data_IF_957611709719
#
_entry.id   IF_957611709719
#
_cell.length_a   1.000
_cell.length_b   1.000
_cell.length_c   1.000
_cell.angle_alpha   90.00
_cell.angle_beta   90.00
_cell.angle_gamma   90.00
#
_symmetry.space_group_name_H-M   'P 1'
#
loop_
_entity.id
_entity.type
_entity.pdbx_description
1 polymer ?
#
# COMPACT_ATOMS: atom_id res chain seq x y z
N UNK A 1 54.68 -6.09 -27.12
CA UNK A 1 54.72 -7.18 -26.41
C UNK A 1 53.58 -8.13 -26.03
N UNK A 2 53.16 -9.23 -26.92
CA UNK A 2 53.14 -10.56 -26.76
C UNK A 2 53.28 -10.87 -25.85
N UNK A 3 51.91 -11.45 -25.07
CA UNK A 3 52.22 -13.48 -24.60
C UNK A 3 50.72 -13.75 -23.76
N UNK A 4 50.10 -14.26 -24.53
CA UNK A 4 49.62 -15.68 -24.92
C UNK A 4 48.37 -16.20 -23.78
N UNK A 5 47.66 -16.66 -24.38
CA UNK A 5 46.73 -17.81 -24.24
C UNK A 5 46.30 -19.18 -23.50
N UNK A 6 46.25 -19.64 -22.61
CA UNK A 6 45.93 -21.10 -22.20
C UNK A 6 44.84 -21.38 -22.06
N UNK A 7 44.06 -22.11 -22.87
CA UNK A 7 42.77 -23.13 -22.48
C UNK A 7 43.31 -24.40 -22.34
N UNK A 8 42.06 -24.52 -21.21
CA UNK A 8 42.30 -25.82 -20.41
C UNK A 8 40.81 -26.24 -20.53
N UNK A 9 41.01 -27.33 -21.76
CA UNK A 9 39.83 -28.20 -21.92
C UNK A 9 39.48 -29.66 -20.88
N UNK A 10 38.57 -29.62 -20.62
CA UNK A 10 37.76 -30.87 -19.59
C UNK A 10 36.99 -31.85 -20.39
N UNK A 11 38.00 -33.00 -20.94
CA UNK A 11 36.65 -33.68 -21.56
C UNK A 11 36.27 -34.55 -20.51
N UNK A 12 34.73 -34.84 -20.55
CA UNK A 12 34.10 -35.95 -19.50
C UNK A 12 33.74 -36.61 -20.61
N UNK A 13 34.09 -37.96 -19.94
CA UNK A 13 33.64 -39.36 -20.70
C UNK A 13 32.44 -39.87 -20.02
N UNK A 14 31.45 -40.33 -21.04
CA UNK A 14 30.40 -40.82 -20.96
C UNK A 14 30.01 -42.05 -20.11
N UNK A 15 30.09 -42.82 -19.38
CA UNK A 15 30.01 -44.72 -19.24
C UNK A 15 28.70 -44.78 -19.18
N UNK A 16 27.96 -45.79 -20.40
CA UNK A 16 27.14 -46.02 -20.42
C UNK A 16 27.43 -47.68 -19.66
N UNK A 17 26.41 -47.90 -18.28
CA UNK A 17 26.12 -49.24 -17.90
C UNK A 17 24.35 -49.77 -18.48
N UNK A 18 24.84 -51.02 -19.32
CA UNK A 18 23.36 -51.37 -19.20
C UNK A 18 23.18 -52.19 -18.32
N UNK A 19 22.20 -52.38 -17.58
CA UNK A 19 22.10 -53.12 -16.41
C UNK A 19 20.46 -54.21 -16.43
N UNK A 20 19.96 -55.38 -16.41
CA UNK A 20 19.06 -55.84 -16.88
C UNK A 20 17.63 -56.00 -15.54
N UNK A 21 16.85 -55.84 -16.77
CA UNK A 21 15.32 -56.20 -16.18
C UNK A 21 15.38 -57.22 -15.41
N UNK A 22 14.13 -57.57 -14.49
CA UNK A 22 13.85 -58.46 -13.40
C UNK A 22 12.52 -58.05 -12.95
N UNK A 23 11.37 -58.62 -14.09
CA UNK A 23 10.34 -58.61 -13.81
C UNK A 23 9.80 -59.66 -12.38
N UNK A 24 9.32 -58.39 -11.87
CA UNK A 24 8.77 -58.93 -10.69
C UNK A 24 7.37 -58.91 -10.23
N UNK A 25 6.14 -60.09 -10.68
CA UNK A 25 4.85 -59.61 -11.13
C UNK A 25 3.97 -59.70 -9.61
N UNK A 26 3.21 -58.18 -9.43
CA UNK A 26 2.64 -57.80 -8.63
C UNK A 26 1.33 -57.92 -8.18
N UNK A 27 1.20 -59.01 -7.46
CA UNK A 27 -0.81 -58.95 -7.68
C UNK A 27 -1.48 -58.17 -7.17
N UNK A 28 -2.35 -57.74 -7.85
CA UNK A 28 -3.46 -56.53 -7.89
C UNK A 28 -4.62 -56.77 -6.74
N UNK A 29 -4.53 -55.56 -5.69
CA UNK A 29 -4.93 -55.93 -4.59
C UNK A 29 -6.57 -55.12 -4.86
N UNK A 30 -7.83 -55.26 -4.21
CA UNK A 30 -8.93 -54.94 -4.89
C UNK A 30 -9.18 -53.39 -4.49
N UNK A 31 -10.30 -52.73 -5.15
CA UNK A 31 -9.96 -50.94 -5.08
C UNK A 31 -10.76 -51.05 -3.75
N UNK A 32 -10.21 -49.89 -2.84
CA UNK A 32 -10.34 -48.93 -1.70
C UNK A 32 -11.43 -48.19 -2.02
N UNK A 33 -12.97 -47.99 -2.06
CA UNK A 33 -13.72 -46.96 -1.91
C UNK A 33 -13.16 -46.25 -1.77
N UNK A 34 -12.96 -45.17 -2.31
CA UNK A 34 -12.66 -43.42 -1.62
C UNK A 34 -14.08 -43.16 -1.00
N UNK A 35 -13.64 -41.95 0.53
CA UNK A 35 -14.98 -41.84 0.59
C UNK A 35 -15.29 -40.79 0.04
N UNK A 36 -16.84 -40.32 -0.26
CA UNK A 36 -17.57 -39.58 -0.56
C UNK A 36 -17.37 -38.17 0.49
N UNK A 37 -16.78 -36.94 0.12
CA UNK A 37 -16.52 -35.80 0.83
C UNK A 37 -17.73 -35.03 0.90
N UNK A 38 -18.90 -35.25 1.51
CA UNK A 38 -20.12 -34.50 0.90
C UNK A 38 -19.48 -32.79 1.24
N UNK A 39 -19.28 -31.77 -0.01
CA UNK A 39 -18.78 -30.58 0.29
C UNK A 39 -20.23 -29.95 0.73
N UNK A 40 -20.36 -29.65 2.17
CA UNK A 40 -20.91 -28.67 2.62
C UNK A 40 -21.21 -27.55 1.74
N UNK A 41 -21.91 -27.13 1.14
CA UNK A 41 -22.06 -25.14 0.59
C UNK A 41 -21.77 -24.26 1.50
N UNK A 42 -20.84 -23.18 1.43
CA UNK A 42 -20.41 -22.69 2.11
C UNK A 42 -21.40 -21.42 1.86
N UNK A 43 -22.91 -21.28 2.83
CA UNK A 43 -23.51 -20.32 2.90
C UNK A 43 -21.88 -18.90 3.20
N UNK A 44 -22.29 -18.03 2.06
CA UNK A 44 -22.07 -16.56 1.61
C UNK A 44 -23.00 -15.79 2.34
N UNK A 45 -22.68 -15.72 3.75
CA UNK A 45 -23.98 -14.72 4.12
C UNK A 45 -23.48 -13.55 3.14
N UNK A 46 -24.34 -12.86 2.73
CA UNK A 46 -24.30 -11.92 2.06
C UNK A 46 -24.71 -10.76 3.70
N UNK A 47 -23.74 -9.99 3.02
CA UNK A 47 -23.76 -8.74 4.21
C UNK A 47 -24.76 -7.62 3.68
N UNK A 48 -25.95 -7.89 4.18
CA UNK A 48 -27.33 -6.50 3.78
C UNK A 48 -26.39 -5.45 4.45
N UNK A 49 -26.11 -4.58 3.18
CA UNK A 49 -25.66 -3.24 3.76
C UNK A 49 -26.70 -2.67 4.34
N UNK A 50 -26.88 -2.63 5.66
CA UNK A 50 -28.06 -1.50 6.68
C UNK A 50 -28.17 0.17 5.75
N UNK A 51 -29.56 0.78 5.78
CA UNK A 51 -30.01 1.19 4.83
C UNK A 51 -29.10 2.78 5.64
N UNK A 52 -28.19 3.27 4.59
CA UNK A 52 -27.65 4.60 5.49
C UNK A 52 -28.28 5.42 4.58
N UNK A 53 -29.24 6.24 5.74
CA UNK A 53 -29.95 7.37 5.54
C UNK A 53 -29.34 8.73 6.19
N UNK A 54 -28.05 8.76 6.70
CA UNK A 54 -27.56 10.08 7.39
C UNK A 54 -26.46 10.18 7.13
N UNK A 55 -25.45 9.42 6.08
CA UNK A 55 -23.73 9.61 5.38
C UNK A 55 -23.48 10.40 4.94
N UNK A 56 -24.30 10.55 4.06
CA UNK A 56 -24.22 11.48 2.35
C UNK A 56 -23.94 13.07 3.17
N UNK A 57 -24.27 13.77 3.59
CA UNK A 57 -24.01 15.11 4.51
C UNK A 57 -23.02 15.09 5.03
N UNK A 58 -22.52 13.89 6.07
CA UNK A 58 -21.13 14.46 6.65
C UNK A 58 -19.40 14.60 6.10
N UNK A 59 -19.45 13.68 5.05
CA UNK A 59 -18.41 13.23 4.12
C UNK A 59 -18.26 14.70 2.59
N UNK A 60 -19.20 15.84 2.95
CA UNK A 60 -19.23 17.16 2.26
C UNK A 60 -18.62 18.00 3.32
N UNK A 61 -18.51 17.69 4.76
CA UNK A 61 -17.41 18.69 5.64
C UNK A 61 -16.44 17.65 5.53
N UNK A 62 -15.95 17.01 4.89
CA UNK A 62 -14.91 16.49 4.68
C UNK A 62 -12.98 17.56 4.83
N UNK A 63 -13.30 18.45 4.48
CA UNK A 63 -12.38 19.95 4.56
C UNK A 63 -12.07 20.81 6.22
N UNK A 64 -13.01 19.73 6.60
CA UNK A 64 -12.66 20.24 8.33
C UNK A 64 -12.36 18.89 9.36
N UNK A 65 -12.38 17.77 8.59
CA UNK A 65 -11.77 16.93 9.24
C UNK A 65 -10.11 16.60 9.68
N UNK A 66 -10.15 16.24 10.68
CA UNK A 66 -8.71 16.08 11.81
C UNK A 66 -7.77 15.64 10.55
N UNK A 67 -6.62 16.36 10.16
CA UNK A 67 -5.07 16.02 9.74
C UNK A 67 -4.72 14.83 9.94
N UNK A 68 -5.07 14.29 11.20
CA UNK A 68 -4.48 12.52 11.81
C UNK A 68 -5.77 11.89 12.09
N UNK A 69 -5.88 10.97 11.18
CA UNK A 69 -7.32 9.78 11.33
C UNK A 69 -7.55 9.41 12.80
N UNK A 70 -8.81 9.25 12.83
CA UNK A 70 -9.43 8.73 14.27
C UNK A 70 -9.17 7.18 13.53
N UNK A 71 -8.98 6.56 14.78
CA UNK A 71 -8.58 5.05 14.84
C UNK A 71 -10.04 4.19 14.73
N UNK A 72 -10.87 3.49 13.18
CA UNK A 72 -11.66 3.02 13.51
C UNK A 72 -12.24 1.74 13.97
N UNK A 73 -13.46 0.84 14.39
CA UNK A 73 -13.99 -0.59 14.83
C UNK A 73 -13.03 -1.69 13.52
N UNK A 74 -13.65 -0.73 12.17
CA UNK A 74 -13.26 -1.78 10.89
C UNK A 74 -11.37 -1.98 10.70
N UNK A 75 -10.91 -0.72 11.22
CA UNK A 75 -9.24 -1.03 11.00
C UNK A 75 -8.69 -1.99 12.17
N UNK A 76 -9.05 -2.19 13.40
CA UNK A 76 -8.68 -2.92 14.18
C UNK A 76 -9.29 -4.30 13.57
N UNK A 77 -10.17 -4.90 13.35
CA UNK A 77 -10.65 -5.84 12.67
C UNK A 77 -9.42 -6.25 11.55
N UNK A 78 -9.89 -5.67 10.76
CA UNK A 78 -8.96 -5.89 9.74
C UNK A 78 -7.00 -6.55 10.26
N UNK A 79 -6.96 -5.28 11.19
CA UNK A 79 -5.45 -5.75 11.62
C UNK A 79 -5.51 -7.20 12.73
N UNK A 80 -6.12 -7.46 12.84
CA UNK A 80 -6.61 -9.03 13.71
C UNK A 80 -6.77 -9.95 12.51
N UNK A 81 -7.53 -9.58 11.93
CA UNK A 81 -7.42 -10.87 10.34
C UNK A 81 -6.38 -11.03 9.85
N UNK A 82 -5.56 -9.55 9.32
CA UNK A 82 -4.05 -9.68 8.91
C UNK A 82 -3.05 -10.42 10.02
N UNK A 83 -3.09 -10.36 10.92
CA UNK A 83 -2.35 -10.92 12.13
C UNK A 83 -2.85 -12.59 12.35
N UNK A 84 -3.78 -13.01 11.67
CA UNK A 84 -4.40 -14.63 11.82
C UNK A 84 -3.96 -14.70 10.67
N UNK A 85 -4.13 -14.32 9.44
CA UNK A 85 -3.82 -14.40 7.95
C UNK A 85 -2.04 -14.59 7.82
N UNK A 86 -1.38 -13.72 8.69
CA UNK A 86 0.10 -13.70 9.07
C UNK A 86 0.29 -12.85 7.71
N UNK A 87 -0.09 -11.86 7.92
CA UNK A 87 0.44 -10.33 7.50
C UNK A 87 1.76 -9.92 8.00
N UNK A 88 2.34 -9.94 7.73
CA UNK A 88 4.08 -8.75 8.05
C UNK A 88 3.36 -7.72 8.71
N UNK A 89 3.20 -7.80 10.57
CA UNK A 89 3.22 -6.88 11.12
C UNK A 89 3.89 -6.06 11.00
N UNK A 90 5.37 -5.76 10.56
CA UNK A 90 5.91 -4.72 10.68
C UNK A 90 6.47 -4.03 9.14
N UNK A 91 5.04 -4.35 8.37
CA UNK A 91 5.41 -3.87 7.43
C UNK A 91 4.43 -3.09 7.07
N UNK A 92 4.32 -1.87 5.91
CA UNK A 92 3.65 -0.97 5.38
C UNK A 92 3.93 -1.29 3.93
N UNK A 93 2.69 -1.03 3.12
CA UNK A 93 2.76 -0.71 1.28
C UNK A 93 2.58 0.50 1.09
N UNK A 94 3.44 1.27 0.04
CA UNK A 94 2.97 2.33 -0.74
C UNK A 94 1.90 2.32 -1.70
N UNK A 95 0.70 2.85 -2.10
CA UNK A 95 0.24 2.52 -3.37
C UNK A 95 -0.32 3.87 -3.40
N UNK A 96 0.06 4.11 -4.39
CA UNK A 96 -0.52 5.42 -5.18
C UNK A 96 0.58 6.12 -6.68
N UNK A 97 0.33 6.82 -7.03
CA UNK A 97 1.26 7.87 -8.26
C UNK A 97 2.63 8.49 -7.31
N UNK A 98 2.95 9.48 -8.45
CA UNK A 98 4.31 10.29 -8.23
C UNK A 98 4.51 10.71 -6.45
N UNK A 99 3.59 11.61 -5.61
CA UNK A 99 3.47 11.27 -4.62
C UNK A 99 3.81 10.55 -3.55
N UNK A 100 3.63 9.41 -3.69
CA UNK A 100 3.90 8.39 -3.12
C UNK A 100 5.40 7.34 -3.50
N UNK A 101 5.59 7.76 -4.86
CA UNK A 101 6.22 6.99 -5.24
C UNK A 101 7.86 7.67 -5.37
N UNK A 102 8.00 8.47 -4.66
CA UNK A 102 9.37 9.53 -4.88
C UNK A 102 10.14 8.96 -3.52
N UNK A 103 11.06 9.32 -3.85
CA UNK A 103 12.11 9.35 -2.64
C UNK A 103 12.22 10.30 -1.46
N UNK A 104 11.47 11.41 -2.39
CA UNK A 104 10.78 12.81 -1.18
C UNK A 104 9.45 11.78 -0.38
N UNK A 105 9.36 11.03 -0.46
CA UNK A 105 8.12 10.19 0.65
C UNK A 105 8.93 9.22 1.33
N UNK A 106 9.20 10.05 2.28
CA UNK A 106 9.48 8.47 3.81
C UNK A 106 10.86 8.33 3.99
N UNK A 107 11.69 8.18 2.50
CA UNK A 107 12.57 7.48 2.60
C UNK A 107 13.56 7.95 3.38
N UNK A 108 13.74 8.98 3.95
CA UNK A 108 14.51 9.42 5.08
C UNK A 108 14.57 8.96 6.05
N UNK A 109 13.27 8.22 6.74
CA UNK A 109 13.30 7.58 7.85
C UNK A 109 14.02 6.31 8.12
N UNK A 110 14.26 5.60 6.84
CA UNK A 110 15.28 4.30 6.16
C UNK A 110 16.86 4.73 6.39
N UNK A 111 17.06 5.72 6.02
CA UNK A 111 18.25 5.97 5.77
C UNK A 111 19.31 6.54 6.87
N UNK A 112 18.62 6.64 7.88
CA UNK A 112 19.19 6.52 9.29
C UNK A 112 19.55 8.07 10.07
N UNK A 113 20.41 8.24 10.85
CA UNK A 113 20.19 10.15 11.30
C UNK A 113 21.42 10.32 10.35
N UNK A 114 20.44 11.59 10.33
CA UNK A 114 21.25 13.12 9.56
C UNK A 114 20.36 13.05 8.45
N UNK A 115 19.77 12.12 7.77
CA UNK A 115 18.59 12.30 7.12
C UNK A 115 16.94 12.41 7.38
N UNK A 116 16.76 12.40 8.52
CA UNK A 116 15.87 13.37 9.34
C UNK A 116 15.74 14.12 10.69
N UNK A 117 15.43 14.81 10.89
CA UNK A 117 15.14 15.53 12.49
C UNK A 117 13.48 15.11 12.87
N UNK A 118 13.28 14.73 13.75
CA UNK A 118 11.98 14.61 14.48
C UNK A 118 11.69 15.74 15.23
N UNK A 119 12.33 16.59 15.61
CA UNK A 119 12.71 18.22 16.27
C UNK A 119 11.50 17.73 17.81
N UNK A 120 10.38 18.15 17.76
CA UNK A 120 9.23 18.43 18.68
C UNK A 120 8.31 16.86 18.83
N UNK A 121 9.14 16.06 17.55
CA UNK A 121 8.20 15.03 17.69
C UNK A 121 8.84 13.86 18.10
N UNK A 122 10.31 13.35 19.23
CA UNK A 122 10.92 12.16 19.52
C UNK A 122 9.72 11.36 19.77
N UNK A 123 8.77 11.45 20.82
CA UNK A 123 7.41 10.08 20.61
C UNK A 123 7.30 9.28 19.13
N UNK A 124 7.56 10.02 17.91
CA UNK A 124 7.48 8.88 16.72
C UNK A 124 8.50 8.01 16.61
N UNK A 125 9.70 8.09 17.21
CA UNK A 125 10.82 7.38 16.73
C UNK A 125 10.26 5.49 17.15
N UNK A 126 9.32 5.36 17.87
CA UNK A 126 8.97 3.90 17.89
C UNK A 126 8.40 3.59 16.94
N UNK A 127 7.34 4.33 15.53
CA UNK A 127 7.19 4.11 14.61
C UNK A 127 7.92 3.58 13.65
N UNK A 128 9.01 4.53 13.54
CA UNK A 128 9.90 4.60 12.28
C UNK A 128 11.17 2.98 12.51
N UNK A 129 10.92 2.67 14.00
CA UNK A 129 11.81 1.55 14.33
C UNK A 129 10.73 0.59 14.22
N UNK A 130 9.56 0.30 14.17
CA UNK A 130 8.77 -0.92 13.98
C UNK A 130 8.69 -1.29 12.82
N UNK A 131 8.71 0.17 11.59
CA UNK A 131 8.74 -0.20 10.28
C UNK A 131 9.69 -0.46 9.28
N UNK A 132 10.87 -0.40 10.36
CA UNK A 132 11.76 -0.07 9.28
C UNK A 132 11.93 -1.13 8.34
N UNK A 133 12.34 -0.79 7.09
CA UNK A 133 12.85 -1.04 5.82
C UNK A 133 11.20 -1.05 4.85
N UNK A 134 10.16 -0.20 5.37
CA UNK A 134 9.14 0.25 4.55
C UNK A 134 9.37 1.48 4.28
N UNK A 135 10.02 2.17 4.62
CA UNK A 135 9.93 3.89 4.07
C UNK A 135 11.00 3.58 3.11
N UNK A 136 11.69 3.45 2.81
CA UNK A 136 12.17 3.44 1.50
C UNK A 136 11.73 2.83 0.24
N UNK A 137 11.25 1.86 0.91
CA UNK A 137 10.76 0.62 -0.41
C UNK A 137 9.93 1.69 -0.95
N UNK A 138 9.79 1.74 -2.44
CA UNK A 138 8.68 1.86 -3.14
C UNK A 138 7.82 0.67 -3.60
N UNK A 139 6.96 0.69 -3.36
CA UNK A 139 5.72 -0.48 -3.82
C UNK A 139 5.72 -0.57 -5.24
N UNK A 140 5.66 -2.33 -5.56
CA UNK A 140 5.11 -2.22 -6.77
C UNK A 140 3.81 -1.63 -7.33
N UNK A 141 2.90 -1.66 -6.11
CA UNK A 141 1.99 -0.61 -6.60
C UNK A 141 1.84 0.75 -6.27
N UNK A 142 3.08 1.23 -6.91
CA UNK A 142 3.44 2.86 -6.53
C UNK A 142 4.44 3.36 -7.97
N UNK A 143 3.95 4.02 -8.28
CA UNK A 143 4.43 4.63 -9.72
C UNK A 143 4.19 5.89 -10.26
N UNK A 144 5.08 6.85 -10.62
CA UNK A 144 4.72 7.59 -11.62
C UNK A 144 4.07 7.59 -12.49
N UNK A 145 3.08 8.39 -12.65
CA UNK A 145 1.32 8.00 -13.79
C UNK A 145 0.70 6.91 -13.34
N UNK A 146 0.72 6.52 -12.47
CA UNK A 146 -0.17 5.61 -11.94
C UNK A 146 -1.44 6.20 -11.61
N UNK A 147 -2.53 5.09 -11.86
CA UNK A 147 -4.35 5.81 -11.32
C UNK A 147 -4.88 4.38 -11.31
N UNK A 148 -5.87 4.51 -10.84
CA UNK A 148 -6.58 3.22 -10.19
C UNK A 148 -6.71 2.18 -11.20
N UNK A 149 -6.89 2.57 -12.43
CA UNK A 149 -7.41 1.37 -13.56
C UNK A 149 -5.59 0.49 -13.50
N UNK A 150 -4.58 1.33 -13.47
CA UNK A 150 -3.34 0.85 -13.67
C UNK A 150 -2.58 0.05 -12.49
N UNK A 151 -2.95 0.54 -11.19
CA UNK A 151 -2.95 -0.04 -10.47
C UNK A 151 -3.81 -1.97 -10.29
N UNK A 152 -4.43 -1.67 -11.10
CA UNK A 152 -5.72 -3.04 -10.75
C UNK A 152 -5.38 -3.88 -12.53
N UNK A 153 -4.48 -3.26 -13.48
CA UNK A 153 -4.00 -4.10 -14.43
C UNK A 153 -2.63 -4.71 -15.01
N UNK A 154 -3.19 -5.71 -14.77
CA UNK A 154 -1.64 -7.08 -15.11
C UNK A 154 -0.50 -7.10 -16.26
N UNK A 155 -1.64 -6.03 -17.12
CA UNK A 155 -0.27 -5.51 -17.51
C UNK A 155 1.16 -4.55 -17.50
N UNK A 156 0.61 -3.92 -16.34
CA UNK A 156 1.21 -3.16 -15.73
C UNK A 156 2.29 -3.32 -14.48
N UNK A 157 2.24 -4.91 -13.90
CA UNK A 157 2.81 -5.44 -12.99
C UNK A 157 4.53 -5.93 -13.81
N UNK A 158 5.20 -5.88 -12.90
CA UNK A 158 6.67 -5.74 -13.29
C UNK A 158 6.89 -7.26 -13.46
N UNK A 159 7.26 -7.44 -14.68
CA UNK A 159 7.77 -8.79 -15.15
C UNK A 159 8.73 -9.47 -14.65
N UNK A 160 9.47 -9.22 -13.63
CA UNK A 160 10.47 -9.44 -13.10
C UNK A 160 10.28 -9.76 -11.60
N UNK A 161 9.19 -9.77 -11.17
CA UNK A 161 8.60 -9.69 -9.71
C UNK A 161 7.30 -10.74 -9.82
N UNK A 162 6.12 -9.91 -10.79
CA UNK A 162 4.85 -10.39 -10.52
C UNK A 162 4.79 -11.86 -11.39
N UNK A 163 3.72 -12.62 -11.53
CA UNK A 163 3.15 -13.64 -11.69
C UNK A 163 2.55 -13.06 -12.95
N UNK A 164 2.28 -13.55 -14.33
CA UNK A 164 2.25 -13.55 -15.72
C UNK A 164 0.68 -12.51 -15.30
N UNK A 165 -0.55 -12.60 -14.55
CA UNK A 165 -1.74 -12.53 -14.32
C UNK A 165 -1.75 -11.38 -13.45
N UNK A 166 -0.87 -11.15 -13.04
CA UNK A 166 -0.89 -10.21 -11.53
C UNK A 166 -1.18 -9.10 -11.54
N UNK A 167 -2.02 -8.13 -11.11
CA UNK A 167 -2.08 -6.55 -10.97
C UNK A 167 -1.00 -5.89 -10.58
N UNK A 168 -0.12 -4.84 -10.49
CA UNK A 168 0.60 -4.19 -9.63
C UNK A 168 0.27 -4.68 -7.96
N UNK A 169 -0.93 -4.58 -8.04
CA UNK A 169 -1.64 -4.66 -6.46
C UNK A 169 -1.41 -6.05 -5.67
N UNK A 170 -1.92 -6.88 -7.13
CA UNK A 170 -1.92 -8.13 -6.28
C UNK A 170 -0.47 -8.56 -6.04
N UNK A 171 0.64 -8.65 -7.02
CA UNK A 171 1.61 -8.53 -6.75
C UNK A 171 2.51 -7.84 -5.42
N UNK A 172 2.44 -6.80 -5.48
CA UNK A 172 2.84 -6.03 -4.43
C UNK A 172 1.92 -6.85 -2.71
N UNK A 173 1.17 -7.41 -2.90
CA UNK A 173 0.47 -7.82 -1.20
C UNK A 173 0.72 -9.00 -1.30
N UNK A 174 0.72 -10.04 -2.72
CA UNK A 174 1.78 -11.49 -2.58
C UNK A 174 3.11 -11.18 -2.11
N UNK A 175 3.78 -10.36 -2.02
CA UNK A 175 5.12 -9.95 -1.94
C UNK A 175 5.63 -9.90 -0.64
N UNK A 176 5.38 -8.94 -0.32
CA UNK A 176 5.01 -8.07 1.12
C UNK A 176 4.14 -8.39 2.33
N UNK A 177 3.09 -8.83 1.63
CA UNK A 177 1.56 -9.25 3.04
C UNK A 177 1.38 -8.07 3.70
N UNK A 178 1.24 -6.69 3.61
CA UNK A 178 1.03 -5.92 4.29
C UNK A 178 0.87 -5.84 5.51
N UNK A 179 0.68 -5.39 6.84
CA UNK A 179 -0.37 -5.07 7.53
C UNK A 179 -1.00 -4.13 7.45
N UNK A 180 -0.58 -2.96 6.19
CA UNK A 180 -1.13 -1.27 6.41
C UNK A 180 -0.89 -1.25 5.02
N UNK A 181 -1.86 -0.21 4.54
CA UNK A 181 -1.52 0.26 2.94
C UNK A 181 -1.75 1.87 3.47
N UNK A 182 -0.37 3.03 2.76
CA UNK A 182 -0.87 4.32 2.73
C UNK A 182 -1.48 4.54 1.22
N UNK A 183 -2.37 4.92 0.61
CA UNK A 183 -3.08 5.12 -0.41
C UNK A 183 -3.34 6.52 -0.87
N UNK A 184 -2.21 6.68 -1.75
CA UNK A 184 -2.47 8.07 -2.35
C UNK A 184 -2.80 8.48 -3.74
N UNK A 185 -3.82 8.71 -4.44
CA UNK A 185 -4.34 8.72 -5.92
C UNK A 185 -4.94 9.76 -5.52
N UNK A 186 -5.23 10.08 -7.33
CA UNK A 186 -6.40 11.04 -7.67
C UNK A 186 -6.14 12.31 -8.46
N UNK A 187 -4.22 12.42 -8.27
CA UNK A 187 -3.96 13.70 -9.58
C UNK A 187 -3.49 12.69 -11.08
N UNK A 188 -3.49 11.74 -11.16
CA UNK A 188 -3.47 11.36 -12.59
C UNK A 188 -5.19 10.83 -13.39
N UNK A 189 -5.87 11.27 -12.65
CA UNK A 189 -7.68 10.96 -12.94
C UNK A 189 -8.38 12.16 -13.04
N UNK A 190 -7.84 13.60 -12.85
CA UNK A 190 -9.08 14.44 -12.72
C UNK A 190 -9.73 14.80 -13.72
N UNK A 191 -9.03 14.42 -14.95
CA UNK A 191 -10.21 14.50 -15.97
C UNK A 191 -11.01 12.95 -16.07
N UNK A 192 -10.83 12.44 -15.29
CA UNK A 192 -12.20 10.94 -14.88
C UNK A 192 -12.46 10.47 -14.01
N UNK A 193 -12.90 11.48 -12.86
CA UNK A 193 -13.37 11.38 -11.70
C UNK A 193 -14.72 10.47 -11.18
N UNK A 194 -15.20 10.03 -12.31
CA UNK A 194 -16.24 8.42 -12.57
C UNK A 194 -15.50 7.48 -12.39
N UNK A 195 -14.22 7.66 -13.05
CA UNK A 195 -13.61 5.79 -12.90
C UNK A 195 -12.60 6.13 -11.82
N UNK A 196 -12.64 7.58 -11.36
CA UNK A 196 -11.70 7.09 -9.92
C UNK A 196 -11.94 6.64 -8.99
N UNK A 197 -13.41 6.74 -8.86
CA UNK A 197 -14.39 6.14 -7.89
C UNK A 197 -14.60 4.65 -7.60
N UNK A 198 -15.05 4.36 -8.92
CA UNK A 198 -15.38 2.84 -9.23
C UNK A 198 -13.83 1.97 -8.90
N UNK A 199 -12.35 2.41 -9.44
CA UNK A 199 -11.62 2.02 -9.40
C UNK A 199 -10.87 2.02 -7.96
N UNK A 200 -11.16 2.79 -7.15
CA UNK A 200 -10.77 3.35 -5.73
C UNK A 200 -11.77 1.70 -5.30
N UNK A 201 -12.74 1.95 -5.05
CA UNK A 201 -13.74 0.78 -4.45
C UNK A 201 -13.05 -0.63 -4.45
N UNK A 202 -12.64 -1.13 -5.92
CA UNK A 202 -11.68 -2.18 -6.45
C UNK A 202 -10.55 -2.28 -5.35
N UNK A 203 -9.48 -1.34 -5.61
CA UNK A 203 -8.69 -1.76 -5.02
C UNK A 203 -8.91 -1.60 -3.29
N UNK A 204 -9.84 -1.12 -2.47
CA UNK A 204 -10.31 -0.80 -1.08
C UNK A 204 -10.78 -2.58 -1.01
N UNK A 205 -11.71 -3.00 -1.74
CA UNK A 205 -12.32 -4.14 -1.47
C UNK A 205 -11.02 -5.30 -1.63
N UNK A 206 -9.57 -5.16 -2.74
CA UNK A 206 -8.91 -6.13 -2.71
C UNK A 206 -8.13 -6.03 -1.46
N UNK A 207 -7.81 -5.22 -0.83
CA UNK A 207 -6.94 -4.55 0.15
C UNK A 207 -7.57 -5.37 1.81
N UNK A 208 -8.97 -5.19 1.77
CA UNK A 208 -10.01 -5.55 2.89
C UNK A 208 -9.87 -7.26 3.03
N UNK A 209 -9.78 -7.89 1.54
CA UNK A 209 -10.03 -9.07 0.97
C UNK A 209 -8.89 -9.43 1.98
N UNK A 210 -7.38 -8.85 1.87
CA UNK A 210 -6.62 -9.21 2.41
C UNK A 210 -6.32 -9.07 4.18
N UNK A 211 -7.13 -8.44 4.63
CA UNK A 211 -7.17 -8.11 5.49
C UNK A 211 -5.97 -7.04 5.49
N UNK A 212 -5.80 -6.03 4.79
CA UNK A 212 -4.55 -4.92 4.99
C UNK A 212 -5.63 -3.85 5.72
N UNK A 213 -4.87 -2.97 6.82
CA UNK A 213 -5.56 -1.58 6.92
C UNK A 213 -5.25 -0.72 5.89
N UNK A 214 -5.79 -0.32 5.40
CA UNK A 214 -5.61 0.80 4.07
C UNK A 214 -5.95 2.60 5.05
N UNK A 215 -4.71 3.42 4.69
CA UNK A 215 -4.98 4.39 5.68
C UNK A 215 -5.20 5.28 4.12
N UNK A 216 -6.05 6.13 4.01
CA UNK A 216 -6.05 6.79 2.43
C UNK A 216 -6.15 8.44 3.09
N UNK A 217 -5.17 8.74 2.27
CA UNK A 217 -5.19 10.07 1.62
C UNK A 217 -5.72 11.02 0.94
N UNK A 218 -6.50 12.41 1.07
CA UNK A 218 -6.36 13.23 0.16
C UNK A 218 -5.55 13.73 -0.52
N UNK A 219 -4.93 14.33 -1.92
CA UNK A 219 -4.11 15.22 -2.54
C UNK A 219 -4.51 16.17 -2.41
N UNK A 220 -3.20 17.23 -2.49
CA UNK A 220 -2.74 18.43 -2.24
C UNK A 220 -3.10 19.31 -3.29
N UNK A 221 -3.44 18.96 -4.49
CA UNK A 221 -3.89 20.06 -5.56
C UNK A 221 -5.29 19.81 -5.78
N UNK A 222 -5.99 20.40 -6.93
CA UNK A 222 -7.41 20.37 -7.08
C UNK A 222 -7.42 21.23 -8.24
N UNK A 223 -6.73 20.16 -9.38
CA UNK A 223 -6.20 20.47 -10.84
C UNK A 223 -7.97 20.28 -11.39
N UNK A 224 -8.80 19.51 -10.53
CA UNK A 224 -10.41 19.42 -11.29
C UNK A 224 -11.47 20.54 -11.44
N UNK A 225 -10.60 21.20 -10.29
CA UNK A 225 -11.64 22.66 -9.73
C UNK A 225 -12.69 22.43 -8.58
N UNK A 226 -13.22 21.33 -8.65
CA UNK A 226 -14.34 21.07 -7.44
C UNK A 226 -13.84 20.49 -6.46
N UNK A 227 -13.00 19.88 -6.08
CA UNK A 227 -12.22 18.86 -4.89
C UNK A 227 -13.23 17.97 -4.68
N UNK A 228 -13.75 17.43 -5.88
CA UNK A 228 -14.52 16.19 -6.24
C UNK A 228 -13.74 14.59 -5.75
N UNK A 229 -12.33 14.63 -6.46
CA UNK A 229 -11.51 13.50 -6.17
C UNK A 229 -11.22 13.09 -4.52
N UNK A 230 -10.93 14.87 -3.88
CA UNK A 230 -10.92 14.11 -2.22
C UNK A 230 -12.34 14.04 -1.98
N UNK A 231 -13.40 15.03 -2.13
CA UNK A 231 -14.31 14.09 -1.32
C UNK A 231 -14.78 12.97 -1.59
N UNK A 232 -14.57 12.13 -3.09
CA UNK A 232 -14.71 10.85 -3.48
C UNK A 232 -13.71 10.15 -2.09
N UNK A 233 -12.59 10.34 -1.59
CA UNK A 233 -11.53 9.71 -1.01
C UNK A 233 -12.38 9.84 0.30
N UNK A 234 -12.94 11.09 1.17
CA UNK A 234 -13.19 11.16 1.95
C UNK A 234 -14.62 10.18 2.62
N UNK A 235 -15.65 10.28 1.66
CA UNK A 235 -16.90 9.04 1.49
C UNK A 235 -16.68 8.17 1.18
N UNK A 236 -15.14 7.30 0.50
CA UNK A 236 -15.03 5.79 0.73
C UNK A 236 -14.57 5.73 2.17
N UNK A 237 -13.59 6.84 2.72
CA UNK A 237 -13.44 6.63 4.18
C UNK A 237 -14.08 6.37 5.31
N UNK A 238 -15.04 7.38 5.24
CA UNK A 238 -16.37 7.45 6.03
C UNK A 238 -17.72 6.02 5.38
N UNK A 239 -17.56 5.66 4.42
CA UNK A 239 -18.37 4.33 3.44
C UNK A 239 -18.33 3.27 4.31
N UNK A 240 -16.29 2.66 4.40
CA UNK A 240 -15.47 1.40 4.74
C UNK A 240 -15.45 1.56 5.81
N UNK A 241 -15.59 3.19 6.99
CA UNK A 241 -15.28 3.34 7.99
C UNK A 241 -13.76 2.53 8.09
N UNK A 242 -13.33 3.51 7.12
CA UNK A 242 -11.36 3.45 7.51
C UNK A 242 -10.62 5.02 7.45
N UNK A 243 -9.74 4.64 8.73
CA UNK A 243 -8.91 5.65 8.14
C UNK A 243 -8.61 7.38 7.55
N UNK A 244 -8.54 7.96 7.57
CA UNK A 244 -8.14 9.12 6.54
C UNK A 244 -6.90 10.30 7.00
N UNK A 245 -6.35 9.93 6.41
CA UNK A 245 -5.22 11.09 6.53
C UNK A 245 -5.87 12.16 5.62
N UNK A 246 -6.18 13.76 6.50
CA UNK A 246 -6.73 14.47 5.35
C UNK A 246 -5.26 15.34 5.05
N UNK A 247 -4.51 15.27 4.32
CA UNK A 247 -3.69 15.68 3.61
C UNK A 247 -3.69 17.07 3.34
N UNK A 248 -4.74 17.44 2.86
CA UNK A 248 -4.89 18.84 1.95
C UNK A 248 -5.38 19.79 3.01
N UNK A 249 -6.15 19.76 3.61
CA UNK A 249 -6.09 19.84 5.22
C UNK A 249 -4.58 20.05 6.30
N UNK A 250 -3.65 19.90 6.01
CA UNK A 250 -2.28 19.65 6.74
C UNK A 250 -1.93 20.85 6.06
N UNK A 251 -1.61 21.12 4.63
CA UNK A 251 -1.22 22.05 3.94
C UNK A 251 -1.60 23.59 3.62
N UNK A 252 -2.80 23.41 3.50
CA UNK A 252 -3.77 24.58 3.65
C UNK A 252 -3.53 26.29 4.65
N UNK A 253 -2.41 26.11 5.36
CA UNK A 253 -2.12 27.38 5.66
C UNK A 253 -0.96 27.81 5.31
N UNK A 254 -0.01 26.96 4.54
CA UNK A 254 1.27 26.79 3.52
C UNK A 254 1.30 28.17 2.61
N UNK A 255 2.16 28.86 2.20
CA UNK A 255 2.32 29.70 1.42
C UNK A 255 1.60 29.16 0.12
N UNK A 256 0.71 29.43 -0.89
CA UNK A 256 0.05 28.62 -2.05
C UNK A 256 -0.19 27.55 -1.62
N UNK A 257 -0.60 27.23 -0.38
CA UNK A 257 -1.49 25.93 0.14
C UNK A 257 -0.46 25.13 -0.49
N UNK A 258 0.93 25.09 -0.16
CA UNK A 258 2.03 24.27 -0.61
C UNK A 258 2.38 23.91 -1.50
N UNK A 259 1.57 24.68 -2.75
CA UNK A 259 1.68 23.83 -3.94
C UNK A 259 2.82 25.30 -4.84
N UNK A 260 3.46 24.29 -5.96
CA UNK A 260 4.44 24.77 -6.43
C UNK A 260 3.31 25.92 -7.65
N UNK A 261 4.15 26.86 -8.66
CA UNK A 261 3.51 27.43 -9.12
C UNK A 261 2.32 26.90 -10.40
N UNK A 262 2.64 25.31 -10.63
CA UNK A 262 1.79 24.68 -11.83
C UNK A 262 1.04 24.12 -10.92
N UNK A 263 0.70 24.29 -9.51
CA UNK A 263 -0.59 24.46 -8.89
C UNK A 263 -1.20 22.43 -8.54
N UNK A 264 0.10 21.82 -8.68
CA UNK A 264 0.17 20.74 -9.15
C UNK A 264 1.03 19.79 -8.21
N UNK A 265 2.36 20.04 -8.22
CA UNK A 265 3.29 19.46 -7.27
C UNK A 265 3.63 20.34 -6.29
N UNK A 266 4.06 19.33 -5.09
CA UNK A 266 4.40 19.88 -3.87
C UNK A 266 5.21 20.82 -3.77
N UNK A 267 5.64 21.81 -2.82
CA UNK A 267 6.48 22.68 -2.46
C UNK A 267 7.85 22.03 -1.31
N UNK A 268 8.77 21.51 -2.24
CA UNK A 268 9.91 21.11 -1.47
C UNK A 268 10.84 21.90 -0.30
N UNK A 269 10.76 20.44 1.07
CA UNK A 269 11.51 20.81 2.14
C UNK A 269 12.23 19.72 2.14
N UNK A 270 12.89 19.50 3.10
CA UNK A 270 13.54 18.60 3.70
C UNK A 270 12.73 17.89 4.67
N UNK A 271 13.08 16.42 5.76
CA UNK A 271 12.40 16.13 6.84
C UNK A 271 13.35 16.12 7.81
N UNK A 272 12.78 17.22 8.29
CA UNK A 272 13.72 18.07 9.60
C UNK A 272 12.22 18.93 10.08
N UNK A 273 11.97 18.53 11.32
CA UNK A 273 10.91 19.00 12.16
C UNK A 273 10.59 20.34 12.90
N UNK A 274 12.06 19.98 12.85
CA UNK A 274 12.45 21.08 14.39
C UNK A 274 13.03 22.42 13.27
N UNK A 275 13.35 22.34 11.65
CA UNK A 275 13.77 23.65 10.90
C UNK A 275 12.34 24.26 10.71
N UNK A 276 12.39 25.87 10.78
CA UNK A 276 10.89 26.29 10.94
C UNK A 276 10.74 26.80 10.09
N UNK A 277 11.91 26.86 8.28
CA UNK A 277 11.37 26.94 6.62
C UNK A 277 11.21 25.38 6.37
N UNK A 278 12.00 24.53 6.38
CA UNK A 278 11.38 23.09 5.95
C UNK A 278 9.79 22.98 6.52
N UNK A 279 9.18 23.10 7.46
CA UNK A 279 7.97 23.57 7.81
C UNK A 279 7.08 24.52 7.31
N UNK A 280 7.77 25.38 6.66
CA UNK A 280 6.73 25.95 5.63
C UNK A 280 6.51 25.31 4.10
N UNK A 281 7.04 23.92 4.15
CA UNK A 281 7.26 23.42 2.61
C UNK A 281 6.05 21.92 2.81
N UNK A 282 4.99 21.61 1.59
CA UNK A 282 4.21 21.04 1.76
C UNK A 282 4.92 19.22 2.04
N UNK A 283 5.99 18.61 1.42
CA UNK A 283 7.00 17.72 1.28
C UNK A 283 7.76 17.04 3.00
N UNK A 284 7.91 18.36 3.60
CA UNK A 284 8.08 18.27 5.12
C UNK A 284 6.83 18.16 6.21
N UNK A 285 5.50 18.59 5.65
CA UNK A 285 4.25 18.18 5.69
C UNK A 285 3.95 16.90 5.82
N UNK A 286 4.03 16.82 4.29
CA UNK A 286 3.69 15.33 3.84
C UNK A 286 4.21 14.10 4.74
N UNK A 287 5.45 14.19 5.14
CA UNK A 287 6.42 12.96 5.82
C UNK A 287 5.87 13.60 7.15
N UNK A 288 5.99 14.48 7.88
CA UNK A 288 5.50 14.46 9.40
C UNK A 288 3.98 14.21 9.33
N UNK A 289 2.93 14.33 8.86
CA UNK A 289 1.67 14.16 8.58
C UNK A 289 1.17 12.80 8.65
N UNK A 290 1.94 12.33 7.45
CA UNK A 290 1.77 10.89 7.28
C UNK A 290 2.27 9.70 8.34
N UNK A 291 3.39 10.44 8.99
CA UNK A 291 4.08 9.33 9.96
C UNK A 291 3.29 9.31 11.10
N UNK A 292 2.96 10.53 11.35
CA UNK A 292 1.79 10.75 12.49
C UNK A 292 0.57 9.75 12.12
N UNK A 293 -0.17 9.66 10.97
CA UNK A 293 -1.13 9.09 10.45
C UNK A 293 -1.27 7.42 10.90
N UNK A 294 0.03 6.94 10.58
CA UNK A 294 0.45 5.78 10.74
C UNK A 294 0.76 5.37 12.26
N UNK A 295 1.39 6.08 12.93
CA UNK A 295 1.97 5.98 14.74
C UNK A 295 0.47 5.94 14.90
N UNK A 296 -0.81 6.66 14.73
CA UNK A 296 -1.79 6.75 15.20
C UNK A 296 -2.34 5.78 15.08
N UNK A 297 -2.73 5.07 13.91
CA UNK A 297 -3.16 3.65 13.43
C UNK A 297 -2.56 2.64 13.52
N UNK A 298 -1.57 2.45 13.81
CA UNK A 298 -0.79 1.32 14.23
C UNK A 298 -0.66 0.85 15.72
N UNK A 299 -0.84 2.25 16.67
CA UNK A 299 -1.04 2.10 17.97
C UNK A 299 -2.43 1.59 18.27
N UNK A 300 -3.28 2.54 17.67
CA UNK A 300 -5.06 2.27 17.75
C UNK A 300 -5.10 1.19 17.68
N UNK A 301 -4.42 0.45 16.88
CA UNK A 301 -5.02 -1.09 16.50
C UNK A 301 -4.16 -2.17 16.94
N UNK A 302 -2.95 -1.76 17.66
CA UNK A 302 -2.21 -2.99 17.98
C UNK A 302 -2.01 -2.95 19.64
N UNK A 303 -2.57 -1.98 19.95
CA UNK A 303 -3.03 -1.76 21.58
C UNK A 303 -4.50 -2.73 21.68
N UNK A 304 -4.56 -3.92 21.90
CA UNK A 304 -5.65 -4.44 22.68
C UNK A 304 -6.10 -3.90 24.18
N UNK A 305 -7.69 -3.32 24.09
CA UNK A 305 -8.00 -3.29 25.61
C UNK A 305 -7.58 -4.43 26.59
#
# INVERSE_FOLDING_TARGET
MRLVRLLIGFLVIFLVACGGQAATTQAALPPTAAPTSTVQPIVIQTITASPVISQSMVCEEWQSWPVIPIVSPTARELYQGGQRSGNNLKAFSKIGDGEISTEWFFSAFDLGEGYHDLGPYPDLRPVIDHFHGSFERIGIAARRGFNTQKILDPSQGDPSQCEADESPLACELRLHRPAFALLSLGTNQVWRPEEFEAGMRQILEILLSHSVVPILSTKGDNLEGDHRINRTIACLAQEYDLPLWNFWSAIQSLPNHGLQPDLEHLTYGITDFDDENAMQSAWTLRNLTALRALDTVWRGVATQP
#
